data_IF_409037721874
#
_entry.id   IF_409037721874
#
_cell.length_a   1.000
_cell.length_b   1.000
_cell.length_c   1.000
_cell.angle_alpha   90.00
_cell.angle_beta   90.00
_cell.angle_gamma   90.00
#
_symmetry.space_group_name_H-M   'P 1'
#
loop_
_entity.id
_entity.type
_entity.pdbx_description
1 polymer ?
#
# COMPACT_ATOMS: atom_id res chain seq x y z
N UNK A 1 -23.87 -10.67 21.84
CA UNK A 1 -22.45 -11.26 21.11
C UNK A 1 -21.23 -11.77 22.24
N UNK A 2 -20.90 -13.01 22.31
CA UNK A 2 -20.08 -13.41 23.12
C UNK A 2 -18.67 -13.22 22.57
N UNK A 3 -17.67 -12.50 23.46
CA UNK A 3 -17.00 -11.73 23.12
C UNK A 3 -15.70 -12.42 24.05
N UNK A 4 -15.44 -13.82 22.99
CA UNK A 4 -14.04 -14.38 22.84
C UNK A 4 -12.80 -14.12 23.18
N UNK A 5 -12.53 -13.72 24.18
CA UNK A 5 -11.12 -13.57 24.77
C UNK A 5 -10.01 -14.71 24.24
N UNK A 6 -8.93 -14.07 23.66
CA UNK A 6 -7.91 -14.44 22.71
C UNK A 6 -7.48 -15.95 23.90
N UNK A 7 -7.76 -15.88 24.94
CA UNK A 7 -7.89 -17.37 25.75
C UNK A 7 -7.95 -18.53 25.83
N UNK A 8 -9.39 -18.76 25.40
CA UNK A 8 -9.97 -19.70 25.05
C UNK A 8 -9.98 -20.31 23.56
N UNK A 9 -8.72 -20.26 22.28
CA UNK A 9 -8.95 -20.19 21.24
C UNK A 9 -7.49 -20.96 21.29
N UNK A 10 -8.04 -22.16 20.58
CA UNK A 10 -6.58 -23.21 20.03
C UNK A 10 -5.21 -22.52 19.62
N UNK A 11 -4.26 -22.87 19.39
CA UNK A 11 -3.21 -21.97 18.41
C UNK A 11 -3.71 -22.33 16.86
N UNK A 12 -4.15 -22.83 16.67
CA UNK A 12 -4.73 -23.55 15.35
C UNK A 12 -5.49 -22.44 14.76
N UNK A 13 -6.51 -21.96 15.62
CA UNK A 13 -7.52 -21.13 15.74
C UNK A 13 -7.03 -19.62 15.28
N UNK A 14 -5.90 -19.37 16.25
CA UNK A 14 -5.51 -18.50 16.03
C UNK A 14 -4.88 -17.47 15.06
N UNK A 15 -3.51 -18.57 14.69
CA UNK A 15 -3.13 -18.58 13.18
C UNK A 15 -4.75 -18.11 11.91
N UNK A 16 -5.39 -18.80 12.10
CA UNK A 16 -6.15 -18.82 10.69
C UNK A 16 -7.06 -17.29 11.01
N UNK A 17 -7.09 -16.45 12.40
CA UNK A 17 -7.84 -15.38 11.77
C UNK A 17 -6.90 -14.50 11.79
N UNK A 18 -5.33 -14.74 12.41
CA UNK A 18 -4.79 -13.47 11.67
C UNK A 18 -4.63 -13.71 10.42
N UNK A 19 -4.41 -15.05 9.36
CA UNK A 19 -4.76 -15.04 7.89
C UNK A 19 -6.02 -14.49 7.49
N UNK A 20 -7.19 -14.80 7.82
CA UNK A 20 -8.41 -14.07 7.48
C UNK A 20 -7.84 -12.49 7.61
N UNK A 21 -7.52 -12.20 8.25
CA UNK A 21 -7.18 -10.66 8.38
C UNK A 21 -6.20 -9.84 7.45
N UNK A 22 -5.22 -10.94 6.84
CA UNK A 22 -4.31 -11.12 5.52
C UNK A 22 -4.83 -10.91 4.02
N UNK A 23 -5.99 -12.02 4.52
CA UNK A 23 -6.32 -12.37 2.94
C UNK A 23 -7.53 -11.14 2.76
N UNK A 24 -8.47 -10.87 3.66
CA UNK A 24 -9.34 -9.30 3.41
C UNK A 24 -8.36 -8.14 3.61
N UNK A 25 -7.01 -7.76 4.11
CA UNK A 25 -6.23 -6.22 3.90
C UNK A 25 -5.99 -7.09 2.14
N UNK A 26 -5.26 -8.21 1.72
CA UNK A 26 -5.22 -8.13 0.26
C UNK A 26 -6.53 -7.99 -0.37
N UNK A 27 -7.16 -8.30 -0.32
CA UNK A 27 -8.60 -7.94 -1.10
C UNK A 27 -8.74 -6.48 -1.86
N UNK A 28 -8.67 -6.03 -0.04
CA UNK A 28 -9.23 -4.11 -0.29
C UNK A 28 -7.42 -4.07 -1.15
N UNK A 29 -6.72 -3.95 -0.50
CA UNK A 29 -5.09 -3.53 -1.93
C UNK A 29 -5.59 -3.87 -3.17
N UNK A 30 -6.34 -5.07 -3.80
CA UNK A 30 -6.47 -5.28 -4.87
C UNK A 30 -7.47 -4.02 -5.83
N UNK A 31 -8.37 -3.82 -5.14
CA UNK A 31 -9.93 -2.96 -5.07
C UNK A 31 -9.10 -1.48 -5.02
N UNK A 32 -8.37 -0.94 -4.19
CA UNK A 32 -7.59 0.40 -4.26
C UNK A 32 -6.10 0.30 -5.14
N UNK A 33 -6.10 -0.42 -6.07
CA UNK A 33 -4.92 -0.44 -6.98
C UNK A 33 -5.76 0.07 -8.32
N UNK A 34 -7.17 -1.06 -8.33
CA UNK A 34 -8.15 -0.61 -9.57
C UNK A 34 -8.67 0.46 -9.72
N UNK A 35 -8.55 1.34 -8.38
CA UNK A 35 -9.62 2.61 -8.44
C UNK A 35 -8.68 3.76 -8.54
N UNK A 36 -7.00 3.21 -7.70
CA UNK A 36 -6.11 4.16 -8.86
C UNK A 36 -5.59 3.99 -10.52
N UNK A 37 -6.35 2.89 -10.50
CA UNK A 37 -5.59 2.55 -12.14
C UNK A 37 -6.91 3.51 -12.65
N UNK A 38 -8.12 3.57 -12.27
CA UNK A 38 -9.38 4.41 -13.05
C UNK A 38 -9.52 5.76 -12.95
N UNK A 39 -8.75 6.21 -11.62
CA UNK A 39 -8.53 7.63 -11.42
C UNK A 39 -7.56 8.30 -12.11
N UNK A 40 -5.99 7.77 -12.66
CA UNK A 40 -5.34 8.42 -13.38
C UNK A 40 -5.95 8.56 -14.67
N UNK A 41 -6.90 6.92 -15.40
CA UNK A 41 -7.80 7.08 -16.77
C UNK A 41 -8.61 8.28 -17.05
N UNK A 42 -9.02 8.33 -15.54
CA UNK A 42 -10.15 9.06 -15.51
C UNK A 42 -9.32 10.98 -15.88
N UNK A 43 -8.41 10.76 -14.94
CA UNK A 43 -8.05 12.27 -15.20
C UNK A 43 -7.45 12.82 -16.11
N UNK A 44 -6.42 11.97 -17.02
CA UNK A 44 -6.13 11.68 -18.61
C UNK A 44 -7.39 12.07 -19.52
N UNK A 45 -8.55 11.23 -19.54
CA UNK A 45 -9.42 11.61 -20.30
C UNK A 45 -9.79 12.99 -19.86
N UNK A 46 -10.36 13.49 -18.67
CA UNK A 46 -10.42 15.05 -18.49
C UNK A 46 -9.34 15.89 -19.10
N UNK A 47 -7.90 16.07 -18.80
CA UNK A 47 -7.11 16.79 -18.92
C UNK A 47 -7.19 16.88 -20.89
N UNK A 48 -7.41 16.08 -21.27
CA UNK A 48 -7.76 15.85 -22.63
C UNK A 48 -8.83 16.71 -23.31
N UNK A 49 -9.80 16.35 -22.84
CA UNK A 49 -11.45 17.13 -23.16
C UNK A 49 -11.10 18.55 -22.80
N UNK A 50 -10.78 18.74 -21.84
CA UNK A 50 -11.41 20.31 -21.30
C UNK A 50 -10.78 21.03 -22.43
N UNK A 51 -9.38 21.04 -22.94
CA UNK A 51 -9.10 22.09 -23.82
C UNK A 51 -9.56 21.78 -25.48
N UNK A 52 -10.25 20.62 -25.51
CA UNK A 52 -11.06 20.52 -26.87
C UNK A 52 -12.14 21.55 -26.70
N UNK A 53 -13.45 20.83 -25.55
CA UNK A 53 -14.26 21.94 -25.21
C UNK A 53 -14.18 23.34 -25.22
N UNK A 54 -12.77 23.96 -24.67
CA UNK A 54 -12.84 25.46 -24.33
C UNK A 54 -12.70 26.21 -25.94
N UNK A 55 -11.71 25.24 -26.68
CA UNK A 55 -11.32 25.57 -27.99
C UNK A 55 -12.57 25.75 -28.98
N UNK A 56 -13.78 24.22 -28.81
CA UNK A 56 -14.98 24.02 -29.32
C UNK A 56 -16.24 25.31 -29.42
N UNK A 57 -16.01 25.70 -27.97
CA UNK A 57 -17.00 26.61 -27.04
C UNK A 57 -16.77 28.06 -27.27
N UNK A 58 -15.67 28.77 -27.80
CA UNK A 58 -15.25 30.09 -27.75
C UNK A 58 -14.39 30.59 -29.04
N UNK A 59 -14.67 29.56 -30.02
CA UNK A 59 -14.68 29.86 -31.76
C UNK A 59 -14.34 31.95 -31.85
N UNK A 60 -13.72 31.89 -32.24
CA UNK A 60 -13.25 33.32 -32.67
C UNK A 60 -12.92 34.36 -31.77
N UNK A 61 -12.73 34.20 -30.44
CA UNK A 61 -12.61 35.34 -29.50
C UNK A 61 -10.75 34.92 -29.44
N UNK A 62 -9.95 36.05 -29.72
CA UNK A 62 -8.53 36.51 -29.74
C UNK A 62 -7.53 36.02 -28.35
N UNK A 63 -8.45 36.55 -27.69
CA UNK A 63 -8.18 36.20 -26.00
C UNK A 63 -8.08 34.33 -25.82
N UNK A 64 -8.97 33.58 -26.16
CA UNK A 64 -8.81 32.39 -25.71
C UNK A 64 -7.83 31.27 -25.94
N UNK A 65 -6.54 31.95 -26.84
CA UNK A 65 -5.66 31.77 -26.68
C UNK A 65 -4.92 31.58 -25.37
N UNK A 66 -4.64 33.23 -25.21
CA UNK A 66 -3.75 33.09 -23.96
C UNK A 66 -4.89 32.59 -22.41
N UNK A 67 -6.06 32.60 -22.82
CA UNK A 67 -6.39 32.02 -21.47
C UNK A 67 -6.13 30.27 -21.55
N UNK A 68 -6.69 29.64 -22.38
CA UNK A 68 -6.19 28.51 -22.98
C UNK A 68 -4.58 27.89 -22.06
N UNK A 69 -3.80 29.12 -22.72
CA UNK A 69 -2.03 29.28 -22.24
C UNK A 69 -2.54 29.18 -20.33
N UNK A 70 -3.50 29.73 -19.61
CA UNK A 70 -2.85 29.79 -18.50
C UNK A 70 -3.91 28.18 -17.42
N UNK A 71 -4.47 28.21 -18.42
CA UNK A 71 -5.66 26.60 -17.97
C UNK A 71 -4.43 25.45 -17.81
N UNK A 72 -3.73 25.62 -18.65
CA UNK A 72 -2.97 24.45 -19.60
C UNK A 72 -1.96 24.10 -18.48
N UNK A 73 -1.15 25.51 -18.12
CA UNK A 73 0.30 25.33 -16.97
C UNK A 73 -0.48 25.00 -15.44
N UNK A 74 -1.99 24.56 -14.65
CA UNK A 74 -2.70 24.53 -13.67
C UNK A 74 -3.01 22.31 -14.23
N UNK A 75 -3.30 22.28 -15.06
CA UNK A 75 -3.64 20.88 -15.80
C UNK A 75 -2.40 20.32 -15.83
N UNK A 76 -1.37 20.37 -15.90
CA UNK A 76 -0.60 19.80 -16.49
C UNK A 76 0.49 19.68 -14.54
N UNK A 77 0.07 20.45 -13.97
CA UNK A 77 0.65 20.10 -12.76
C UNK A 77 -0.21 19.27 -11.74
N UNK A 78 -1.47 19.48 -11.73
CA UNK A 78 -2.03 18.07 -11.58
C UNK A 78 -2.24 17.22 -12.15
N UNK A 79 -1.44 16.94 -13.43
CA UNK A 79 -1.03 15.36 -13.76
C UNK A 79 -0.06 14.60 -13.31
N UNK A 80 0.98 16.07 -13.08
CA UNK A 80 2.37 15.50 -13.05
C UNK A 80 1.63 14.97 -11.41
N UNK A 81 1.07 15.81 -10.33
CA UNK A 81 0.75 14.95 -9.03
C UNK A 81 0.23 13.72 -8.99
N UNK A 82 -1.37 13.59 -9.83
CA UNK A 82 -1.66 12.96 -10.11
C UNK A 82 -0.57 11.71 -10.25
N UNK A 83 -0.47 11.58 -11.19
CA UNK A 83 0.72 10.11 -12.17
C UNK A 83 1.90 10.27 -10.82
N UNK A 84 2.53 10.74 -10.32
CA UNK A 84 3.26 10.01 -9.24
C UNK A 84 2.84 9.46 -8.14
N UNK A 85 1.67 10.48 -7.91
CA UNK A 85 1.04 9.36 -6.58
C UNK A 85 0.15 8.54 -6.77
N UNK A 86 -0.43 7.91 -7.61
CA UNK A 86 -1.42 6.81 -8.10
C UNK A 86 -0.38 5.70 -8.70
N UNK A 87 1.01 6.20 -9.22
CA UNK A 87 1.97 5.40 -9.36
C UNK A 87 2.73 4.29 -8.34
N UNK A 88 2.62 5.26 -7.30
CA UNK A 88 3.34 5.17 -5.78
C UNK A 88 2.13 4.60 -5.15
N UNK A 89 0.81 4.92 -5.18
CA UNK A 89 0.43 4.06 -4.55
C UNK A 89 0.06 2.51 -5.74
N UNK A 90 0.29 1.96 -6.93
CA UNK A 90 -0.13 0.93 -7.02
C UNK A 90 1.51 0.20 -6.76
N UNK A 91 2.65 1.13 -6.93
CA UNK A 91 3.84 0.00 -6.55
C UNK A 91 3.49 -0.41 -4.69
N UNK A 92 3.24 0.21 -4.07
CA UNK A 92 3.19 -0.37 -2.57
C UNK A 92 1.52 -1.26 -2.82
N UNK A 93 0.89 -0.80 -3.32
CA UNK A 93 -0.36 -2.28 -3.50
C UNK A 93 0.18 -3.18 -3.84
N UNK A 94 0.72 -3.29 -4.77
CA UNK A 94 1.61 -4.76 -5.50
C UNK A 94 2.63 -5.31 -4.80
N UNK A 95 3.39 -4.53 -3.71
CA UNK A 95 4.50 -4.82 -3.24
C UNK A 95 3.79 -5.71 -1.98
N UNK A 96 2.58 -5.21 -1.21
CA UNK A 96 1.75 -5.91 -0.24
C UNK A 96 1.26 -6.84 -0.59
N UNK A 97 0.35 -7.24 -1.99
CA UNK A 97 0.04 -8.28 -2.73
C UNK A 97 0.96 -9.22 -2.28
N UNK A 98 1.88 -8.98 -3.04
CA UNK A 98 3.38 -9.89 -3.62
C UNK A 98 3.48 -10.56 -1.93
N UNK A 99 3.91 -9.78 -1.33
CA UNK A 99 4.02 -10.08 0.43
C UNK A 99 2.89 -10.86 1.04
N UNK A 100 1.84 -10.40 1.00
CA UNK A 100 0.40 -11.48 1.56
C UNK A 100 0.77 -12.63 1.08
N UNK A 101 0.95 -12.63 -0.37
CA UNK A 101 0.69 -14.07 -1.66
C UNK A 101 1.76 -15.00 -0.95
N UNK A 102 2.85 -14.68 -0.73
CA UNK A 102 4.12 -15.77 -0.26
C UNK A 102 3.73 -15.75 1.04
N UNK A 103 2.85 -15.25 2.27
CA UNK A 103 2.69 -15.53 3.66
C UNK A 103 1.53 -16.71 3.95
N UNK A 104 0.40 -16.39 2.55
CA UNK A 104 -0.78 -16.86 2.50
C UNK A 104 -0.53 -18.26 1.76
N UNK A 105 0.52 -18.82 0.97
CA UNK A 105 0.16 -19.35 -0.49
C UNK A 105 0.56 -20.63 -0.05
N UNK A 106 0.23 -21.49 1.23
CA UNK A 106 0.05 -23.18 1.75
C UNK A 106 -1.06 -23.25 2.40
N UNK A 107 -2.60 -22.12 2.97
CA UNK A 107 -3.01 -22.39 3.89
C UNK A 107 -4.58 -21.69 3.03
N UNK A 108 -5.76 -22.85 2.87
CA UNK A 108 -7.07 -22.50 2.45
C UNK A 108 -7.55 -21.40 2.85
N UNK A 109 -8.78 -20.67 2.16
CA UNK A 109 -9.10 -19.69 3.52
C UNK A 109 -10.12 -20.44 4.04
N UNK A 110 -9.85 -20.08 5.07
CA UNK A 110 -10.55 -21.05 6.45
C UNK A 110 -11.85 -20.14 6.78
N UNK A 111 -13.14 -21.01 6.99
CA UNK A 111 -14.47 -20.48 7.58
C UNK A 111 -14.57 -19.45 8.41
N UNK A 112 -13.30 -19.21 9.12
CA UNK A 112 -13.42 -18.12 10.64
C UNK A 112 -13.21 -16.66 10.18
N UNK A 113 -14.36 -16.38 10.79
CA UNK A 113 -14.39 -14.34 10.69
C UNK A 113 -13.46 -13.98 11.26
N UNK A 114 -12.48 -12.95 10.88
CA UNK A 114 -11.75 -12.27 12.05
C UNK A 114 -12.29 -11.06 12.64
N UNK A 115 -13.53 -10.83 12.17
CA UNK A 115 -14.45 -9.70 13.15
C UNK A 115 -14.84 -10.07 14.62
N UNK A 116 -14.78 -11.61 14.13
CA UNK A 116 -15.16 -12.05 15.88
C UNK A 116 -14.14 -11.98 17.03
N UNK A 117 -13.03 -11.44 16.26
CA UNK A 117 -11.62 -11.71 17.55
C UNK A 117 -11.24 -10.24 17.57
N UNK A 118 -10.79 -9.96 18.80
CA UNK A 118 -10.59 -8.52 19.24
C UNK A 118 -9.23 -8.12 18.77
N UNK A 119 -8.34 -9.37 18.73
CA UNK A 119 -6.97 -9.53 18.50
C UNK A 119 -6.77 -9.39 16.77
N UNK A 120 -7.20 -10.14 16.15
CA UNK A 120 -7.37 -10.04 14.18
C UNK A 120 -7.58 -9.10 14.48
N UNK A 121 -8.91 -8.01 14.71
CA UNK A 121 -9.30 -6.62 14.28
C UNK A 121 -8.30 -5.96 15.05
N UNK A 122 -7.51 -5.47 15.80
CA UNK A 122 -6.40 -4.79 16.49
C UNK A 122 -5.23 -5.42 15.17
N UNK A 123 -5.19 -5.89 14.86
CA UNK A 123 -4.05 -6.68 13.64
C UNK A 123 -3.99 -6.46 12.52
N UNK A 124 -5.53 -5.92 12.08
CA UNK A 124 -6.51 -5.36 10.75
C UNK A 124 -6.32 -3.76 10.75
N UNK A 125 -6.83 -3.57 11.98
CA UNK A 125 -6.50 -2.27 11.77
C UNK A 125 -5.73 -1.27 11.85
N UNK A 126 -3.91 -2.03 12.29
CA UNK A 126 -2.89 -1.61 12.27
C UNK A 126 -2.34 -1.98 10.79
N UNK A 127 -2.83 -2.69 10.05
CA UNK A 127 -2.26 -3.11 8.89
C UNK A 127 -3.51 -1.81 7.94
N UNK A 128 -4.36 -1.53 8.06
CA UNK A 128 -5.01 -0.70 7.35
C UNK A 128 -4.15 0.99 8.23
N UNK A 129 -4.18 1.14 9.10
CA UNK A 129 -3.20 2.12 9.77
C UNK A 129 -1.89 2.30 8.88
N UNK A 130 -0.93 1.36 9.00
CA UNK A 130 0.11 1.04 8.14
C UNK A 130 -0.18 2.07 6.75
N UNK A 131 -1.23 1.12 6.14
CA UNK A 131 -1.36 1.86 4.66
C UNK A 131 -1.97 3.23 4.50
N UNK A 132 -2.38 3.91 5.43
CA UNK A 132 -2.73 5.57 5.53
C UNK A 132 -1.95 6.11 5.70
N UNK A 133 -1.03 6.09 6.20
CA UNK A 133 0.38 6.12 6.66
C UNK A 133 1.30 6.60 5.40
N UNK A 134 1.63 5.67 4.82
CA UNK A 134 2.39 5.06 3.98
C UNK A 134 1.70 6.22 2.48
N UNK A 135 0.49 5.98 2.40
CA UNK A 135 -0.46 6.32 1.69
C UNK A 135 -0.29 8.10 1.15
N UNK A 136 0.16 8.54 2.56
CA UNK A 136 0.15 9.94 3.21
C UNK A 136 1.54 10.12 2.84
N UNK A 137 2.94 9.31 3.35
CA UNK A 137 3.91 9.60 2.63
C UNK A 137 4.14 9.74 1.28
N UNK A 138 3.53 8.76 0.50
CA UNK A 138 3.64 8.93 -1.37
C UNK A 138 3.21 10.23 -1.21
N UNK A 139 1.75 10.91 -1.51
CA UNK A 139 1.31 11.92 -1.75
C UNK A 139 2.17 13.14 -1.18
N UNK A 140 2.76 13.25 -0.07
CA UNK A 140 3.58 14.04 0.52
C UNK A 140 5.15 14.50 -0.68
N UNK A 141 5.46 13.06 -1.12
CA UNK A 141 6.75 12.97 -1.63
C UNK A 141 6.31 13.42 -3.13
N UNK A 142 5.68 12.77 -3.94
CA UNK A 142 4.75 13.41 -5.07
C UNK A 142 4.14 14.88 -5.06
N UNK A 143 3.72 15.25 -4.09
CA UNK A 143 3.92 17.02 -4.07
C UNK A 143 5.00 17.53 -3.91
N UNK A 144 6.03 17.29 -3.12
CA UNK A 144 7.35 17.92 -3.55
C UNK A 144 7.83 17.60 -5.21
N UNK A 145 8.01 16.58 -5.61
CA UNK A 145 8.07 16.07 -6.76
C UNK A 145 7.67 17.33 -7.43
N UNK A 146 6.11 17.44 -7.46
CA UNK A 146 5.39 18.47 -8.63
C UNK A 146 6.18 19.58 -8.47
N UNK A 147 6.42 20.28 -7.01
CA UNK A 147 6.84 21.72 -6.77
C UNK A 147 8.39 21.21 -7.01
N UNK A 148 9.22 20.35 -7.41
CA UNK A 148 10.55 20.26 -7.68
C UNK A 148 10.17 20.91 -9.51
N UNK A 149 9.27 20.03 -10.06
CA UNK A 149 8.91 20.20 -11.05
C UNK A 149 9.04 21.71 -12.06
N UNK A 150 7.86 22.24 -10.75
CA UNK A 150 7.71 23.91 -11.08
C UNK A 150 8.65 24.84 -11.11
N UNK A 151 9.40 24.85 -10.06
CA UNK A 151 11.06 25.41 -9.93
C UNK A 151 12.31 24.96 -10.94
N UNK A 152 12.09 23.80 -11.96
CA UNK A 152 12.97 23.99 -12.65
C UNK A 152 12.26 24.54 -13.85
N UNK A 153 11.29 24.32 -14.28
CA UNK A 153 10.49 24.86 -15.76
C UNK A 153 10.24 26.73 -15.40
N UNK A 154 10.45 26.57 -16.61
CA UNK A 154 10.34 28.73 -17.11
C UNK A 154 8.80 29.18 -16.67
N UNK A 155 8.36 28.35 -16.13
CA UNK A 155 6.93 29.17 -16.11
C UNK A 155 6.43 29.80 -14.95
N UNK A 156 7.61 29.27 -14.01
CA UNK A 156 7.28 30.11 -12.49
C UNK A 156 7.86 31.46 -12.80
N UNK A 157 9.06 31.46 -13.76
CA UNK A 157 9.64 32.88 -14.25
C UNK A 157 8.48 33.98 -14.38
N UNK A 158 7.84 33.41 -15.37
CA UNK A 158 6.62 33.96 -16.22
C UNK A 158 5.20 34.42 -15.41
N UNK A 159 5.20 33.69 -14.61
CA UNK A 159 4.13 34.07 -13.36
C UNK A 159 4.53 34.95 -12.58
N UNK A 160 5.45 34.66 -11.93
CA UNK A 160 6.24 36.19 -11.13
C UNK A 160 6.25 37.94 -11.87
N UNK A 161 6.82 37.75 -12.64
CA UNK A 161 6.86 38.66 -13.66
C UNK A 161 5.59 39.48 -13.86
N UNK A 162 4.19 38.35 -14.37
CA UNK A 162 3.13 38.75 -14.17
C UNK A 162 2.55 39.16 -13.49
N UNK A 163 2.75 39.09 -12.02
CA UNK A 163 2.07 39.59 -10.60
C UNK A 163 2.61 40.49 -10.04
N UNK A 164 3.68 41.05 -10.74
CA UNK A 164 4.56 42.84 -10.06
C UNK A 164 4.74 42.32 -8.86
N UNK A 165 5.53 40.57 -8.38
CA UNK A 165 6.33 41.12 -6.95
C UNK A 165 6.98 41.64 -6.56
N UNK A 166 7.67 41.81 -5.63
CA UNK A 166 8.48 42.03 -5.06
C UNK A 166 9.72 41.67 -5.00
N UNK A 167 10.78 42.80 -5.64
CA UNK A 167 12.33 42.67 -5.68
C UNK A 167 13.17 41.04 -5.36
N UNK A 168 12.73 40.89 -4.04
CA UNK A 168 13.51 39.74 -2.89
C UNK A 168 13.05 38.07 -4.17
N UNK A 169 11.82 38.06 -4.52
CA UNK A 169 11.00 37.28 -5.47
C UNK A 169 11.11 37.32 -7.01
N UNK A 170 11.74 38.37 -7.48
CA UNK A 170 11.79 38.38 -8.75
C UNK A 170 13.06 37.77 -8.87
N UNK A 171 14.06 38.12 -8.19
CA UNK A 171 15.73 37.72 -7.83
C UNK A 171 15.71 36.28 -7.95
N UNK A 172 15.06 35.65 -7.09
CA UNK A 172 14.76 34.10 -6.71
C UNK A 172 13.90 33.34 -6.16
N UNK A 173 12.89 33.23 -7.41
CA UNK A 173 11.64 32.65 -7.09
C UNK A 173 11.88 31.07 -5.93
N UNK A 174 12.90 30.75 -6.08
CA UNK A 174 12.67 29.34 -5.26
C UNK A 174 12.19 29.95 -3.47
N UNK A 175 12.13 31.40 -3.27
CA UNK A 175 12.08 31.83 -1.91
C UNK A 175 10.50 31.64 -1.62
N UNK A 176 9.86 32.03 -2.88
CA UNK A 176 8.33 31.70 -2.57
C UNK A 176 7.87 30.41 -2.35
N UNK A 177 8.64 29.32 -2.28
CA UNK A 177 8.70 27.34 -2.28
C UNK A 177 8.91 27.30 -1.04
N UNK A 178 9.96 27.93 -0.57
CA UNK A 178 10.81 27.32 0.88
C UNK A 178 9.73 27.35 2.03
N UNK A 179 8.75 28.24 2.26
CA UNK A 179 7.74 27.97 3.07
C UNK A 179 7.20 26.41 3.09
N UNK A 180 6.63 26.29 1.79
CA UNK A 180 5.92 24.94 1.50
C UNK A 180 6.93 23.80 1.89
N UNK A 181 8.27 23.86 1.04
CA UNK A 181 9.27 22.64 0.99
C UNK A 181 9.79 22.38 2.99
N UNK A 182 9.86 23.28 4.00
CA UNK A 182 9.52 23.56 5.13
C UNK A 182 8.74 22.74 5.51
N UNK A 183 7.89 22.92 5.49
CA UNK A 183 6.10 22.36 5.82
C UNK A 183 6.13 20.80 5.45
N UNK A 184 6.71 20.15 4.33
CA UNK A 184 6.57 18.94 3.81
C UNK A 184 7.83 18.17 4.67
N UNK A 185 8.98 18.56 4.66
CA UNK A 185 9.82 18.00 5.43
C UNK A 185 9.15 17.90 6.61
N UNK A 186 8.85 18.82 7.66
CA UNK A 186 8.18 18.56 8.96
C UNK A 186 7.31 17.61 8.77
N UNK A 187 6.05 17.43 7.90
CA UNK A 187 5.29 16.51 7.70
C UNK A 187 5.86 15.16 7.54
N UNK A 188 6.70 14.78 6.72
CA UNK A 188 7.22 13.49 6.68
C UNK A 188 8.32 13.51 8.14
N UNK A 189 9.08 14.16 8.56
CA UNK A 189 9.91 13.82 9.79
C UNK A 189 8.81 13.71 11.21
N UNK A 190 7.37 13.80 10.76
CA UNK A 190 6.43 13.75 11.98
C UNK A 190 5.93 11.96 11.50
N UNK A 191 5.41 11.64 10.08
CA UNK A 191 5.24 10.41 9.84
C UNK A 191 5.91 9.25 10.44
N UNK A 192 7.13 9.87 10.47
CA UNK A 192 8.19 8.92 10.25
C UNK A 192 8.32 7.87 11.28
N UNK A 193 8.39 8.66 12.54
CA UNK A 193 8.38 7.85 13.69
C UNK A 193 7.29 7.14 13.77
N UNK A 194 6.36 7.46 13.47
CA UNK A 194 4.44 7.10 13.61
C UNK A 194 4.72 5.70 13.11
N UNK A 195 4.67 5.63 11.46
CA UNK A 195 4.96 4.76 10.96
C UNK A 195 6.24 3.66 11.64
N UNK A 196 7.07 3.74 11.84
CA UNK A 196 8.30 2.67 12.67
C UNK A 196 7.38 2.40 13.86
N UNK A 197 6.43 3.01 14.77
CA UNK A 197 5.87 2.38 15.53
C UNK A 197 4.90 1.31 15.46
N UNK A 198 4.32 1.72 14.31
CA UNK A 198 2.91 0.70 13.91
C UNK A 198 3.63 -0.33 13.19
N UNK A 199 4.62 0.17 12.55
CA UNK A 199 5.65 -1.44 12.26
C UNK A 199 6.23 -2.28 13.06
N UNK A 200 6.85 -2.01 13.93
CA UNK A 200 7.18 -2.27 15.43
C UNK A 200 5.90 -3.29 15.67
N UNK A 201 5.22 -2.81 16.01
CA UNK A 201 3.69 -3.11 16.63
C UNK A 201 3.01 -4.70 15.63
N UNK A 202 3.30 -4.11 14.41
CA UNK A 202 3.18 -5.54 13.13
C UNK A 202 4.09 -6.12 13.14
N UNK A 203 5.34 -6.32 13.65
CA UNK A 203 6.40 -6.95 13.35
C UNK A 203 6.13 -8.05 14.25
N UNK A 204 5.67 -7.96 15.67
CA UNK A 204 5.07 -9.05 16.80
C UNK A 204 4.32 -9.87 16.23
N UNK A 205 3.25 -9.41 15.65
CA UNK A 205 2.20 -10.54 14.70
C UNK A 205 2.73 -11.42 13.69
N UNK A 206 3.69 -10.46 12.96
CA UNK A 206 4.60 -11.47 11.81
C UNK A 206 5.16 -12.60 12.63
N UNK A 207 6.10 -12.49 13.59
CA UNK A 207 6.92 -13.62 14.01
C UNK A 207 5.80 -14.23 15.06
N UNK A 208 4.98 -14.15 15.41
CA UNK A 208 3.85 -15.33 16.23
C UNK A 208 3.41 -16.02 14.60
N UNK A 209 2.88 -15.21 13.82
CA UNK A 209 2.63 -15.89 12.40
C UNK A 209 3.29 -16.71 12.01
N UNK A 210 4.42 -16.53 11.71
CA UNK A 210 5.89 -17.00 11.20
C UNK A 210 5.87 -18.26 12.17
N UNK A 211 6.49 -17.66 14.29
CA UNK A 211 6.79 -19.32 14.19
C UNK A 211 5.72 -20.31 14.62
N UNK A 212 4.31 -20.06 13.92
CA UNK A 212 3.43 -20.64 14.18
C UNK A 212 3.28 -21.54 12.70
N UNK A 213 3.43 -20.96 11.76
CA UNK A 213 3.86 -21.54 10.15
C UNK A 213 4.78 -22.31 10.02
N UNK A 214 5.79 -22.42 10.58
CA UNK A 214 7.25 -22.86 10.69
C UNK A 214 6.82 -23.93 11.67
N UNK A 215 5.98 -24.13 12.37
CA UNK A 215 5.59 -25.59 13.33
C UNK A 215 4.72 -26.33 11.99
N UNK A 216 4.02 -26.29 11.74
CA UNK A 216 3.32 -26.44 10.56
C UNK A 216 3.40 -27.32 9.34
N UNK A 217 4.87 -26.10 8.73
CA UNK A 217 5.88 -26.92 7.78
C UNK A 217 6.76 -28.11 8.21
N UNK A 218 7.03 -28.24 9.38
CA UNK A 218 7.96 -29.34 10.04
C UNK A 218 6.79 -29.89 10.78
N UNK A 219 5.19 -30.10 10.30
CA UNK A 219 5.19 -31.20 11.13
C UNK A 219 5.81 -32.26 10.85
N UNK A 220 6.62 -32.96 11.79
CA UNK A 220 7.97 -34.00 12.08
C UNK A 220 7.22 -35.14 12.12
N UNK A 221 6.66 -35.97 11.29
CA UNK A 221 5.83 -37.16 12.16
C UNK A 221 7.03 -38.05 12.49
N UNK A 222 6.74 -39.02 13.51
CA UNK A 222 7.42 -40.02 13.98
C UNK A 222 7.39 -41.38 12.83
N UNK A 223 8.85 -41.99 12.29
CA UNK A 223 8.72 -43.03 12.31
C UNK A 223 8.07 -44.07 13.06
N UNK A 224 6.73 -44.93 12.46
CA UNK A 224 6.88 -46.15 13.28
C UNK A 224 7.40 -47.04 13.82
N UNK A 225 8.68 -47.52 13.18
CA UNK A 225 9.58 -48.51 13.20
C UNK A 225 11.04 -47.98 14.15
N UNK A 226 11.68 -46.72 13.70
CA UNK A 226 12.60 -46.30 14.26
C UNK A 226 12.78 -45.28 15.02
N UNK A 227 11.26 -44.85 15.50
CA UNK A 227 11.35 -43.48 16.55
C UNK A 227 12.04 -42.09 15.83
N UNK A 228 12.82 -42.13 14.60
CA UNK A 228 13.21 -40.93 14.53
C UNK A 228 12.19 -39.97 13.63
N UNK A 229 12.53 -38.74 14.34
CA UNK A 229 12.21 -37.78 13.26
C UNK A 229 11.86 -37.64 12.00
N UNK A 230 10.96 -37.62 11.08
CA UNK A 230 11.09 -37.40 9.54
C UNK A 230 10.01 -36.33 9.65
N UNK A 231 10.08 -35.91 7.64
CA UNK A 231 9.36 -34.79 7.61
C UNK A 231 7.98 -35.25 7.30
N UNK A 232 7.16 -34.57 7.22
CA UNK A 232 4.96 -35.29 7.14
C UNK A 232 5.16 -35.61 6.01
N UNK A 233 6.06 -35.29 5.04
CA UNK A 233 5.79 -35.30 3.30
C UNK A 233 6.66 -36.50 3.07
N UNK A 234 7.83 -36.97 3.97
CA UNK A 234 8.40 -38.25 3.49
C UNK A 234 8.00 -39.67 3.05
N UNK A 235 7.54 -40.29 2.49
CA UNK A 235 7.60 -41.45 1.66
C UNK A 235 7.99 -42.50 2.29
N UNK A 236 9.61 -42.23 2.45
CA UNK A 236 10.12 -43.12 3.20
C UNK A 236 11.19 -42.17 3.98
N UNK A 237 11.51 -43.27 5.36
CA UNK A 237 12.40 -42.73 6.37
C UNK A 237 13.90 -42.62 6.13
N UNK A 238 14.75 -41.64 5.83
CA UNK A 238 15.70 -41.59 5.76
C UNK A 238 17.09 -42.42 6.59
N UNK A 239 16.44 -42.57 7.86
CA UNK A 239 17.01 -43.32 8.43
C UNK A 239 17.11 -45.29 9.11
N UNK A 240 15.93 -45.19 8.40
CA UNK A 240 15.67 -46.92 8.33
C UNK A 240 14.85 -47.49 7.09
N UNK A 241 14.85 -46.55 6.29
CA UNK A 241 14.46 -47.13 4.81
C UNK A 241 12.97 -47.37 5.26
N UNK A 242 12.37 -47.70 6.18
CA UNK A 242 10.84 -47.84 6.18
C UNK A 242 9.72 -47.09 5.36
N UNK A 243 8.50 -47.62 4.36
CA UNK A 243 7.58 -46.74 3.90
C UNK A 243 7.20 -46.11 5.41
N UNK A 244 6.62 -45.14 4.99
CA UNK A 244 5.75 -44.31 6.06
C UNK A 244 4.65 -44.11 5.38
N UNK A 245 3.89 -44.99 5.77
CA UNK A 245 2.01 -44.96 5.61
C UNK A 245 1.32 -44.01 5.58
N UNK A 246 0.81 -42.71 4.92
CA UNK A 246 0.36 -42.05 4.95
C UNK A 246 -0.94 -42.86 5.00
N UNK A 247 -1.38 -42.08 6.69
CA UNK A 247 -2.69 -42.73 7.32
C UNK A 247 -3.50 -40.77 5.85
N UNK A 248 -3.97 -41.64 5.10
CA UNK A 248 -5.26 -40.59 4.57
C UNK A 248 -6.30 -40.94 5.79
N UNK A 249 -6.93 -39.65 6.05
CA UNK A 249 -8.23 -39.42 6.74
C UNK A 249 -8.93 -39.21 6.07
N UNK A 250 -9.35 -41.14 5.58
CA UNK A 250 -10.58 -41.28 4.95
C UNK A 250 -11.81 -41.04 6.24
N UNK A 251 -12.73 -39.99 5.19
CA UNK A 251 -13.83 -39.59 6.06
C UNK A 251 -13.82 -39.72 7.31
N UNK A 252 -14.73 -38.80 8.20
CA UNK A 252 -15.92 -38.24 8.98
C UNK A 252 -16.42 -37.14 8.76
#
# INVERSE_FOLDING_TARGET
MSNKTAETLSKEERTLTLLDAIIRNRKAAYSDMLDSLITVIATLVIIFIIPIVLKTYFIGNINVENIMGYVQIPMILILIYISFSRIGFMIWDSIRILSFTIKTLNKGEGSIEYRKYKRAVIFYNLLSRENKLIRRLISIVSLGITLLYIQSTPYLKIVIEKLDMPKPFSTNPILILLPIYVLLVFLIAYIFPVLSAVRNSLNEFYDELESEMIISRFEVSKCPICGSRVPSKSIHCPFCGALIEKKEKSGA
#
